data_IF_071273552804
#
_entry.id   IF_071273552804
#
_cell.length_a   1.000
_cell.length_b   1.000
_cell.length_c   1.000
_cell.angle_alpha   90.00
_cell.angle_beta   90.00
_cell.angle_gamma   90.00
#
_symmetry.space_group_name_H-M   'P 1'
#
loop_
_entity.id
_entity.type
_entity.pdbx_description
1 polymer ?
#
# COMPACT_ATOMS: atom_id res chain seq x y z
N UNK A 1 -22.56 11.00 -4.35
CA UNK A 1 -21.32 10.27 -4.91
C UNK A 1 -21.29 10.38 -6.86
N UNK A 2 -20.59 10.86 -7.20
CA UNK A 2 -20.47 10.39 -8.84
C UNK A 2 -19.26 9.83 -9.16
N UNK A 3 -19.43 8.71 -10.44
CA UNK A 3 -18.15 8.38 -10.84
C UNK A 3 -17.50 9.39 -11.43
N UNK A 4 -15.98 9.34 -11.35
CA UNK A 4 -15.32 10.30 -12.19
C UNK A 4 -15.32 9.83 -13.97
N UNK A 5 -14.85 10.61 -14.33
CA UNK A 5 -15.27 10.29 -15.97
C UNK A 5 -13.83 9.75 -16.71
N UNK A 6 -13.69 9.06 -17.88
CA UNK A 6 -12.37 8.70 -18.70
C UNK A 6 -11.93 10.04 -18.22
N UNK A 7 -10.57 10.05 -18.39
CA UNK A 7 -9.87 8.88 -18.25
C UNK A 7 -9.53 8.16 -17.71
N UNK A 8 -9.95 9.04 -16.19
CA UNK A 8 -9.12 8.25 -14.93
C UNK A 8 -10.13 7.21 -15.05
N UNK A 9 -11.19 6.97 -15.03
CA UNK A 9 -11.89 5.09 -14.69
C UNK A 9 -12.03 4.80 -16.40
N UNK A 10 -11.63 3.45 -15.78
CA UNK A 10 -12.02 2.48 -17.38
C UNK A 10 -13.40 1.50 -17.29
N UNK A 11 -13.13 0.58 -18.35
CA UNK A 11 -14.25 -0.45 -17.94
C UNK A 11 -13.85 -1.57 -16.77
N UNK A 12 -12.41 -1.92 -17.11
CA UNK A 12 -12.17 -2.65 -15.73
C UNK A 12 -12.47 -2.22 -14.32
N UNK A 13 -11.43 -3.26 -13.52
CA UNK A 13 -11.29 -2.38 -12.07
C UNK A 13 -10.81 -1.10 -11.51
N UNK A 14 -10.81 0.04 -11.20
CA UNK A 14 -9.64 0.79 -10.97
C UNK A 14 -10.54 1.41 -9.62
N UNK A 15 -9.15 1.57 -8.90
CA UNK A 15 -9.22 1.85 -7.24
C UNK A 15 -7.92 2.78 -7.41
N UNK A 16 -8.40 3.24 -6.08
CA UNK A 16 -7.46 4.31 -5.56
C UNK A 16 -6.47 3.69 -4.59
N UNK A 17 -5.25 3.83 -4.85
CA UNK A 17 -4.40 3.23 -3.72
C UNK A 17 -3.32 4.00 -3.29
N UNK A 18 -3.57 5.41 -3.29
CA UNK A 18 -2.81 6.80 -2.78
C UNK A 18 -2.89 8.17 -3.00
N UNK A 19 -3.40 9.15 -2.33
CA UNK A 19 -2.94 10.46 -3.38
C UNK A 19 -2.14 11.56 -2.49
N UNK A 20 -1.39 12.20 -2.93
CA UNK A 20 -0.51 13.09 -2.42
C UNK A 20 -0.58 13.86 -1.40
N UNK A 21 0.34 14.84 -0.62
CA UNK A 21 -0.45 15.33 0.45
C UNK A 21 -1.43 16.85 -0.43
N UNK A 22 -0.32 17.03 -1.05
CA UNK A 22 -0.94 18.23 -2.10
C UNK A 22 -2.19 18.19 -2.58
N UNK A 23 -2.97 17.06 -2.89
CA UNK A 23 -3.78 16.28 -3.60
C UNK A 23 -3.60 16.74 -5.35
N UNK A 24 -2.64 16.54 -5.50
CA UNK A 24 -2.49 16.87 -7.48
C UNK A 24 -1.73 15.33 -7.90
N UNK A 25 -1.94 14.35 -6.88
CA UNK A 25 -1.06 13.14 -7.73
C UNK A 25 -1.99 11.99 -6.99
N UNK A 26 -2.47 10.94 -7.84
CA UNK A 26 -2.86 9.68 -7.15
C UNK A 26 -2.50 8.64 -7.86
N UNK A 27 -2.04 7.62 -7.07
CA UNK A 27 -2.19 6.30 -7.42
C UNK A 27 -2.95 5.62 -7.65
N UNK A 28 -3.05 4.31 -8.86
CA UNK A 28 -4.66 4.09 -9.06
C UNK A 28 -4.07 2.37 -9.22
N UNK A 29 -4.77 1.78 -9.09
CA UNK A 29 -4.80 0.25 -9.23
C UNK A 29 -5.83 0.04 -11.06
N UNK A 30 -5.12 -0.73 -12.00
CA UNK A 30 -6.09 -1.04 -13.00
C UNK A 30 -5.83 -2.22 -13.16
N UNK A 31 -6.56 -3.38 -13.36
CA UNK A 31 -7.08 -4.81 -13.78
C UNK A 31 -6.96 -4.67 -15.39
N UNK A 32 -6.49 -4.25 -15.99
CA UNK A 32 -6.21 -4.53 -17.30
C UNK A 32 -5.82 -5.43 -17.97
N UNK A 33 -5.17 -5.79 -19.30
CA UNK A 33 -4.85 -6.74 -20.04
C UNK A 33 -3.63 -7.96 -18.98
N UNK A 34 -2.89 -7.38 -17.80
CA UNK A 34 -2.28 -7.59 -16.89
C UNK A 34 -3.49 -8.04 -15.78
N UNK A 35 -2.40 -8.77 -14.59
CA UNK A 35 -2.95 -9.42 -13.34
C UNK A 35 -3.18 -8.01 -12.48
N UNK A 36 -2.95 -6.59 -12.51
CA UNK A 36 -3.39 -5.75 -11.75
C UNK A 36 -1.91 -4.55 -11.61
N UNK A 37 -1.80 -3.99 -11.97
CA UNK A 37 -0.89 -2.66 -12.29
C UNK A 37 -0.88 -1.57 -11.36
N UNK A 38 -0.02 -0.80 -10.90
CA UNK A 38 0.24 0.61 -10.61
C UNK A 38 0.45 1.63 -11.55
N UNK A 39 -0.52 2.55 -11.56
CA UNK A 39 -1.04 3.85 -12.32
C UNK A 39 -0.93 4.84 -11.68
N UNK A 40 -0.22 6.01 -11.94
CA UNK A 40 -0.41 7.07 -11.81
C UNK A 40 -0.73 8.34 -12.68
N UNK A 41 -1.86 9.05 -11.97
CA UNK A 41 -2.79 9.84 -12.65
C UNK A 41 -1.98 11.65 -12.06
N UNK A 42 -2.33 12.43 -12.64
CA UNK A 42 -2.28 13.54 -11.97
C UNK A 42 -3.11 14.83 -12.00
N UNK A 43 -3.47 15.59 -11.24
CA UNK A 43 -4.64 16.49 -11.77
C UNK A 43 -4.25 18.20 -12.36
N UNK A 44 -5.10 18.98 -13.02
CA UNK A 44 -5.10 20.25 -13.36
C UNK A 44 -6.48 20.71 -13.24
N UNK A 45 -6.44 21.76 -12.11
CA UNK A 45 -7.72 22.50 -12.06
C UNK A 45 -8.80 21.57 -11.41
N UNK A 46 -9.16 20.30 -10.84
CA UNK A 46 -9.52 20.06 -10.66
C UNK A 46 -9.96 18.30 -11.84
N UNK A 47 -9.36 18.37 -12.79
CA UNK A 47 -9.46 17.63 -13.90
C UNK A 47 -8.31 16.37 -13.66
N UNK A 48 -8.73 15.24 -13.70
CA UNK A 48 -7.44 14.44 -13.69
C UNK A 48 -7.54 13.88 -15.15
N UNK A 49 -5.99 13.29 -15.02
CA UNK A 49 -5.59 13.10 -16.98
C UNK A 49 -5.58 12.00 -16.65
N UNK A 50 -5.41 10.86 -17.63
CA UNK A 50 -5.11 9.31 -18.44
C UNK A 50 -4.08 8.74 -17.33
N UNK A 51 -4.49 7.51 -16.26
CA UNK A 51 -3.24 7.07 -15.96
C UNK A 51 -2.54 6.71 -16.35
N UNK A 52 -1.27 6.63 -16.41
CA UNK A 52 -0.05 6.32 -17.23
C UNK A 52 0.58 5.31 -16.15
N UNK A 53 1.49 3.57 -16.63
CA UNK A 53 1.66 2.91 -16.06
C UNK A 53 3.23 3.60 -15.53
N UNK A 54 2.77 2.90 -13.99
CA UNK A 54 4.63 3.21 -12.99
C UNK A 54 5.37 2.23 -13.78
N UNK A 55 6.15 2.55 -14.61
CA UNK A 55 7.42 1.65 -15.41
C UNK A 55 8.29 1.81 -14.25
N UNK A 56 9.29 0.56 -13.85
CA UNK A 56 9.95 0.18 -13.18
C UNK A 56 9.16 -0.60 -11.91
N UNK A 57 8.03 -0.17 -11.41
CA UNK A 57 7.22 -0.71 -10.29
C UNK A 57 6.80 -1.80 -10.85
N UNK A 58 6.06 -1.83 -11.59
CA UNK A 58 5.17 -2.70 -12.04
C UNK A 58 5.55 -3.80 -13.49
N UNK A 59 5.42 -5.29 -13.28
CA UNK A 59 5.32 -6.45 -13.61
C UNK A 59 4.71 -6.81 -14.76
N UNK A 60 4.96 -8.36 -15.10
CA UNK A 60 3.84 -8.81 -15.81
C UNK A 60 2.99 -10.02 -14.73
N UNK A 61 3.04 -9.74 -13.26
CA UNK A 61 2.64 -10.05 -12.14
C UNK A 61 1.73 -9.30 -11.58
N UNK A 62 1.45 -9.37 -10.59
CA UNK A 62 -0.04 -8.64 -9.73
C UNK A 62 1.06 -7.39 -8.63
N UNK A 63 0.44 -6.17 -8.87
CA UNK A 63 0.85 -5.11 -8.03
C UNK A 63 -0.54 -4.81 -7.35
N UNK A 64 -0.59 -4.75 -6.21
CA UNK A 64 -1.77 -4.49 -5.64
C UNK A 64 -2.22 -3.13 -4.55
N UNK A 65 -1.01 -3.15 -3.89
CA UNK A 65 -0.80 -2.04 -2.65
C UNK A 65 0.03 -0.65 -3.09
N UNK A 66 -0.08 0.46 -2.67
CA UNK A 66 1.66 1.37 -3.02
C UNK A 66 1.01 2.83 -2.26
N UNK A 67 2.17 3.38 -1.67
CA UNK A 67 2.49 4.39 -1.23
C UNK A 67 3.33 5.02 -1.11
N UNK A 68 3.51 6.33 -1.55
CA UNK A 68 4.05 7.17 -1.48
C UNK A 68 4.64 8.18 -0.36
N UNK A 69 5.91 8.51 -0.23
CA UNK A 69 6.42 9.38 1.03
C UNK A 69 6.34 10.52 0.70
N UNK A 70 5.70 11.27 1.79
CA UNK A 70 5.31 12.66 1.39
C UNK A 70 6.42 13.59 0.93
N UNK A 71 7.49 13.19 0.77
CA UNK A 71 8.63 14.22 0.08
C UNK A 71 8.82 13.54 -1.63
N UNK A 72 7.82 12.67 -2.07
CA UNK A 72 8.16 12.21 -3.37
C UNK A 72 9.22 11.44 -3.58
N UNK A 73 10.42 10.76 -2.49
CA UNK A 73 11.47 10.47 -3.05
C UNK A 73 11.53 8.58 -3.24
N UNK A 74 10.08 8.41 -2.15
CA UNK A 74 10.21 6.87 -2.21
C UNK A 74 8.52 6.48 -2.49
N UNK A 75 8.90 5.38 -3.28
CA UNK A 75 7.28 4.32 -3.29
C UNK A 75 7.38 3.39 -2.75
N UNK A 76 6.98 2.75 -1.93
CA UNK A 76 6.20 1.29 -1.26
C UNK A 76 5.38 0.85 -1.68
N UNK A 77 5.24 -0.65 -2.05
CA UNK A 77 4.20 -1.14 -2.93
C UNK A 77 4.39 -2.58 -2.68
N UNK A 78 3.27 -3.39 -3.13
CA UNK A 78 2.90 -5.06 -3.31
C UNK A 78 3.23 -5.30 -4.28
N UNK A 79 4.24 -6.64 -4.61
CA UNK A 79 4.46 -7.51 -5.89
C UNK A 79 4.42 -8.70 -5.41
N UNK A 80 3.82 -9.66 -6.53
CA UNK A 80 4.23 -10.71 -6.84
C UNK A 80 5.21 -11.21 -7.67
N UNK A 81 6.34 -10.82 -6.99
CA UNK A 81 7.43 -10.58 -8.41
C UNK A 81 8.18 -11.32 -8.52
N UNK A 82 8.21 -12.97 -7.93
CA UNK A 82 8.06 -14.48 -8.10
C UNK A 82 10.10 -14.47 -7.05
N UNK A 83 10.77 -14.76 -7.95
CA UNK A 83 11.81 -14.96 -7.69
C UNK A 83 12.56 -13.73 -7.18
N UNK A 84 12.27 -12.57 -6.88
CA UNK A 84 12.94 -11.24 -6.62
C UNK A 84 11.99 -10.94 -5.31
N UNK A 85 10.94 -11.72 -4.69
CA UNK A 85 10.29 -11.91 -3.85
C UNK A 85 10.77 -13.19 -2.21
N UNK A 86 10.15 -13.24 -1.11
CA UNK A 86 10.51 -14.07 -0.28
C UNK A 86 9.25 -15.16 -0.34
N UNK A 87 7.79 -14.52 -0.53
CA UNK A 87 6.99 -15.29 -0.74
C UNK A 87 6.07 -15.46 -1.62
N UNK A 88 4.93 -14.98 -1.00
CA UNK A 88 3.67 -14.62 -2.61
C UNK A 88 3.83 -13.17 -3.08
N UNK A 89 3.13 -12.39 -2.34
CA UNK A 89 2.98 -10.92 -2.37
C UNK A 89 4.40 -10.30 -2.00
N UNK A 90 4.93 -10.03 -1.97
CA UNK A 90 5.97 -9.23 -1.02
C UNK A 90 6.10 -7.76 -1.22
N UNK A 91 6.37 -7.01 -0.17
CA UNK A 91 6.74 -5.46 -0.12
C UNK A 91 7.99 -5.04 -0.87
N UNK A 92 8.05 -4.45 -1.50
CA UNK A 92 9.04 -3.29 -2.24
C UNK A 92 9.45 -2.18 -1.81
N UNK A 93 10.01 -1.48 -2.12
CA UNK A 93 10.29 -0.52 -2.41
C UNK A 93 11.29 0.50 -3.54
N UNK A 94 10.58 1.38 -4.31
CA UNK A 94 11.63 2.11 -5.21
C UNK A 94 12.37 3.50 -5.32
N UNK A 95 12.92 4.13 -5.39
CA UNK A 95 13.26 5.70 -5.37
C UNK A 95 12.98 6.25 -6.56
N UNK A 96 12.40 7.15 -6.62
CA UNK A 96 12.09 8.46 -7.47
C UNK A 96 13.61 9.23 -8.22
N UNK A 97 14.11 9.05 -9.22
CA UNK A 97 15.24 9.42 -10.55
C UNK A 97 14.65 10.69 -11.08
N UNK A 98 14.76 11.69 -10.81
CA UNK A 98 14.64 12.90 -11.44
C UNK A 98 15.45 12.97 -12.81
N UNK A 99 16.58 12.59 -13.10
CA UNK A 99 17.09 12.58 -14.08
C UNK A 99 16.39 11.64 -15.15
N UNK A 100 15.58 10.40 -14.94
CA UNK A 100 15.08 10.03 -16.09
C UNK A 100 13.80 9.94 -16.45
N UNK A 101 12.86 11.00 -14.94
CA UNK A 101 11.80 11.20 -14.56
C UNK A 101 10.92 9.54 -14.44
N UNK A 102 11.34 8.46 -13.61
CA UNK A 102 11.28 7.25 -13.53
C UNK A 102 11.46 6.86 -12.09
N UNK A 103 10.51 5.46 -11.89
CA UNK A 103 10.86 4.98 -10.86
C UNK A 103 12.37 4.36 -11.38
N UNK A 104 13.33 3.88 -10.10
CA UNK A 104 14.32 3.17 -10.05
C UNK A 104 14.12 1.45 -9.93
N UNK A 105 14.71 1.05 -9.87
CA UNK A 105 14.89 -0.81 -9.52
C UNK A 105 13.91 -0.72 -8.46
N UNK A 106 13.25 -1.90 -8.25
CA UNK A 106 12.37 -2.19 -6.98
C UNK A 106 13.64 -2.61 -6.09
N UNK A 107 13.49 -2.84 -4.98
CA UNK A 107 13.92 -2.82 -3.71
C UNK A 107 13.18 -4.02 -2.95
N UNK A 108 13.19 -5.11 -2.54
CA UNK A 108 12.85 -6.09 -1.56
C UNK A 108 13.03 -5.58 0.06
N UNK A 109 11.62 -5.69 0.79
CA UNK A 109 12.35 -4.79 2.01
C UNK A 109 13.02 -5.99 2.85
N UNK A 110 13.41 -7.10 2.10
CA UNK A 110 13.89 -8.37 3.04
C UNK A 110 13.45 -9.06 3.93
N UNK A 111 13.93 -9.66 4.85
CA UNK A 111 13.36 -11.25 5.73
C UNK A 111 13.01 -10.39 6.37
N UNK A 112 13.13 -9.09 7.06
CA UNK A 112 13.33 -8.51 8.34
C UNK A 112 11.82 -8.24 8.43
N UNK A 113 11.27 -7.51 7.21
CA UNK A 113 9.73 -7.13 6.72
C UNK A 113 9.12 -8.17 5.71
N UNK A 114 9.34 -8.69 5.31
CA UNK A 114 8.85 -9.91 4.52
C UNK A 114 8.61 -10.97 5.03
N UNK A 115 7.85 -12.26 4.50
CA UNK A 115 7.74 -13.51 5.09
C UNK A 115 7.60 -14.24 4.16
N UNK A 116 8.03 -15.63 4.22
CA UNK A 116 7.37 -16.61 3.50
C UNK A 116 5.44 -17.02 2.95
N UNK A 117 4.67 -15.48 3.51
CA UNK A 117 3.77 -15.45 3.38
C UNK A 117 3.69 -14.94 2.45
N UNK A 118 1.93 -13.72 2.34
CA UNK A 118 1.61 -12.74 1.33
C UNK A 118 1.52 -11.82 2.61
N UNK A 119 2.05 -10.37 2.06
CA UNK A 119 2.05 -9.04 2.71
C UNK A 119 1.27 -8.11 1.48
N UNK A 120 0.13 -7.57 2.27
CA UNK A 120 -0.50 -6.79 1.31
C UNK A 120 -0.87 -5.20 2.27
N UNK A 121 -1.43 -4.47 1.72
CA UNK A 121 -1.82 -3.04 2.14
C UNK A 121 -0.83 -2.22 3.40
N UNK A 122 0.28 -1.93 2.22
CA UNK A 122 1.46 -0.84 2.81
C UNK A 122 1.08 0.40 2.91
N UNK A 123 1.57 0.90 3.98
CA UNK A 123 1.25 2.63 4.35
C UNK A 123 3.10 3.11 5.12
N UNK A 124 3.21 3.96 4.27
CA UNK A 124 4.70 4.66 5.30
C UNK A 124 3.84 5.81 5.58
N UNK A 125 4.48 6.28 6.70
CA UNK A 125 4.40 7.25 7.70
C UNK A 125 4.95 8.84 6.35
N UNK A 126 4.45 9.53 6.94
CA UNK A 126 4.61 11.02 6.41
C UNK A 126 6.32 10.93 6.09
N UNK A 127 7.27 10.76 7.79
CA UNK A 127 8.80 10.98 7.68
C UNK A 127 9.23 9.93 7.42
N UNK A 128 8.58 8.94 6.73
CA UNK A 128 9.85 7.87 5.93
C UNK A 128 10.09 6.45 6.71
N UNK A 129 9.59 7.06 8.13
CA UNK A 129 10.75 5.97 9.10
C UNK A 129 9.52 5.19 9.51
N UNK A 130 8.51 4.88 9.46
CA UNK A 130 7.11 4.21 9.66
C UNK A 130 7.21 3.47 8.39
N UNK A 131 6.41 1.69 8.30
CA UNK A 131 5.63 0.97 7.53
C UNK A 131 4.62 0.28 7.99
N UNK A 132 3.45 0.81 7.85
CA UNK A 132 2.27 -0.54 8.17
C UNK A 132 2.20 -1.28 7.64
N UNK A 133 1.50 -2.73 7.34
CA UNK A 133 1.19 -3.37 6.71
C UNK A 133 0.10 -4.80 7.23
N UNK A 134 0.06 -5.49 6.11
CA UNK A 134 -1.06 -6.65 6.56
C UNK A 134 -0.39 -7.66 6.07
N UNK A 135 0.08 -9.12 6.95
CA UNK A 135 1.15 -9.92 6.90
C UNK A 135 0.33 -11.14 7.13
N UNK A 136 0.26 -12.11 6.56
CA UNK A 136 -0.49 -13.79 6.78
C UNK A 136 1.22 -14.22 7.60
N UNK A 137 2.30 -13.70 7.57
CA UNK A 137 3.57 -13.88 8.12
C UNK A 137 3.84 -13.22 9.67
N UNK A 138 4.99 -13.33 10.27
CA UNK A 138 5.41 -13.14 11.38
C UNK A 138 4.66 -13.15 12.72
N UNK A 139 4.11 -14.27 13.10
CA UNK A 139 2.67 -14.80 14.11
C UNK A 139 1.33 -13.80 13.94
N UNK A 140 0.44 -14.22 13.30
CA UNK A 140 -0.82 -13.94 13.19
C UNK A 140 -1.45 -14.16 14.26
N UNK A 141 -2.33 -13.35 14.62
CA UNK A 141 -3.84 -13.93 15.01
C UNK A 141 -4.71 -14.39 14.22
N UNK A 142 -5.46 -14.18 13.25
CA UNK A 142 -6.12 -14.43 12.35
C UNK A 142 -5.04 -14.70 10.83
N UNK A 143 -6.26 -14.17 9.70
CA UNK A 143 -5.43 -14.47 8.69
C UNK A 143 -4.50 -13.37 8.13
N UNK A 144 -4.58 -12.25 8.44
CA UNK A 144 -4.16 -11.11 7.67
C UNK A 144 -4.09 -10.19 8.57
N UNK A 145 -2.98 -10.29 9.38
CA UNK A 145 -3.08 -8.95 10.67
C UNK A 145 -1.89 -7.73 10.41
N UNK A 146 -2.11 -7.04 11.06
CA UNK A 146 -1.41 -5.49 10.75
C UNK A 146 -0.63 -5.68 11.98
N UNK A 147 0.60 -5.14 10.97
CA UNK A 147 2.31 -4.81 11.42
C UNK A 147 2.77 -3.76 11.45
N UNK A 148 3.69 -3.32 12.53
CA UNK A 148 4.12 -2.11 11.86
C UNK A 148 5.96 -2.32 12.03
N UNK A 149 6.53 -1.80 11.05
CA UNK A 149 8.17 -1.84 11.40
C UNK A 149 8.80 -0.29 11.54
N UNK A 150 9.71 0.39 12.02
CA UNK A 150 10.40 1.42 11.89
C UNK A 150 11.98 1.21 11.21
N UNK A 151 12.23 2.00 10.69
CA UNK A 151 13.51 2.34 9.63
C UNK A 151 14.43 3.29 10.94
N UNK A 152 15.55 2.52 11.20
CA UNK A 152 16.42 3.07 12.04
C UNK A 152 17.79 2.14 11.19
N UNK A 153 18.90 3.30 11.58
CA UNK A 153 20.30 2.84 11.49
C UNK A 153 20.63 2.39 9.81
N UNK A 154 19.53 2.67 9.09
CA UNK A 154 19.83 2.16 7.53
C UNK A 154 18.84 0.82 7.44
N UNK A 155 18.10 0.51 8.77
CA UNK A 155 17.47 -1.26 8.87
C UNK A 155 15.99 -0.89 9.11
N UNK A 156 15.15 -1.59 8.57
CA UNK A 156 13.90 -1.99 8.83
C UNK A 156 13.76 -2.68 10.53
N UNK A 157 13.20 -2.49 11.31
CA UNK A 157 12.98 -3.43 12.31
C UNK A 157 11.86 -4.83 11.95
N UNK A 158 12.49 -5.50 13.20
CA UNK A 158 11.11 -7.04 12.91
C UNK A 158 9.81 -5.89 13.19
N UNK A 159 8.83 -6.72 12.69
CA UNK A 159 7.25 -6.16 12.76
C UNK A 159 7.21 -6.48 13.84
N UNK A 160 5.84 -5.81 14.39
CA UNK A 160 5.36 -5.92 15.96
C UNK A 160 3.98 -5.76 14.90
N UNK A 161 3.49 -6.68 15.62
CA UNK A 161 1.61 -6.95 15.42
C UNK A 161 1.17 -6.09 16.53
N UNK A 162 -0.03 -5.52 15.82
CA UNK A 162 -0.57 -4.62 16.30
C UNK A 162 -1.62 -5.02 17.34
N UNK A 163 -1.74 -6.26 17.50
CA UNK A 163 -2.77 -6.83 18.48
C UNK A 163 -3.95 -6.43 18.87
N UNK A 164 -4.52 -7.02 19.42
CA UNK A 164 -6.13 -6.57 19.83
C UNK A 164 -5.83 -4.98 20.60
N UNK A 165 -6.56 -3.97 20.01
CA UNK A 165 -8.00 -4.00 19.64
C UNK A 165 -7.93 -4.29 18.12
N UNK A 166 -6.39 -3.91 17.04
CA UNK A 166 -6.36 -3.33 15.69
C UNK A 166 -6.79 -4.79 15.09
N UNK A 167 -5.95 -5.66 15.74
CA UNK A 167 -5.75 -7.35 14.77
C UNK A 167 -7.19 -8.19 15.61
N UNK A 168 -7.74 -8.79 14.85
CA UNK A 168 -8.81 -9.50 15.18
C UNK A 168 -8.44 -11.13 14.99
N UNK A 169 -8.99 -12.13 14.70
CA UNK A 169 -9.35 -13.85 14.53
C UNK A 169 -9.27 -13.85 13.05
N UNK A 170 -9.88 -12.93 12.09
CA UNK A 170 -10.33 -12.69 10.69
C UNK A 170 -9.34 -11.66 10.28
N UNK A 171 -9.46 -11.60 8.73
CA UNK A 171 -8.22 -10.47 7.92
C UNK A 171 -8.58 -9.01 8.23
N UNK A 172 -7.47 -8.12 9.08
CA UNK A 172 -7.32 -7.10 9.06
C UNK A 172 -6.19 -6.39 8.10
N UNK A 173 -5.99 -5.53 7.49
CA UNK A 173 -6.02 -5.28 5.93
C UNK A 173 -6.09 -3.77 5.90
N UNK A 174 -5.28 -3.06 5.62
CA UNK A 174 -5.12 -1.33 4.70
C UNK A 174 -4.73 -0.70 5.27
N UNK A 175 -4.42 -0.77 6.58
CA UNK A 175 -4.11 0.23 8.03
C UNK A 175 -3.55 1.67 7.37
N UNK A 176 -3.72 2.92 7.28
CA UNK A 176 -3.64 4.11 7.11
C UNK A 176 -3.58 5.25 8.47
N UNK A 177 -2.83 5.77 8.96
CA UNK A 177 -2.80 6.64 9.92
C UNK A 177 -2.85 8.01 9.74
N UNK A 178 -3.61 9.08 10.44
CA UNK A 178 -3.47 10.15 10.33
C UNK A 178 -2.27 10.79 10.54
N UNK A 179 -1.49 12.24 10.11
CA UNK A 179 -0.59 12.74 10.60
C UNK A 179 0.40 13.17 11.63
N UNK A 180 -0.78 13.70 12.65
CA UNK A 180 -1.05 13.54 13.75
C UNK A 180 -0.96 12.02 14.87
N UNK A 181 -1.23 11.32 14.00
CA UNK A 181 -0.82 9.74 14.34
C UNK A 181 -2.01 9.47 15.70
N UNK A 182 -3.17 10.45 15.96
CA UNK A 182 -4.30 10.26 16.74
C UNK A 182 -5.25 8.94 16.41
N UNK A 183 -5.36 9.15 15.10
CA UNK A 183 -6.88 8.53 14.27
C UNK A 183 -6.30 7.27 13.44
N UNK A 184 -6.21 5.88 13.46
CA UNK A 184 -6.34 5.05 12.11
C UNK A 184 -7.50 4.37 11.61
N UNK A 185 -7.17 4.62 10.24
CA UNK A 185 -8.20 3.34 9.98
C UNK A 185 -7.75 2.17 9.15
N UNK A 186 -8.50 1.10 8.69
CA UNK A 186 -8.29 -0.02 8.20
C UNK A 186 -9.45 -0.77 7.88
N UNK A 187 -9.42 -1.74 6.75
CA UNK A 187 -10.80 -2.71 6.67
C UNK A 187 -10.66 -4.24 7.64
N UNK A 188 -11.92 -4.57 7.98
CA UNK A 188 -11.75 -6.33 8.73
C UNK A 188 -13.18 -6.41 8.39
N UNK A 189 -13.04 -8.03 9.20
CA UNK A 189 -14.75 -8.51 9.24
C UNK A 189 -14.77 -8.69 10.92
N UNK A 190 -15.54 -8.21 11.01
CA UNK A 190 -16.05 -8.43 12.63
C UNK A 190 -17.80 -8.32 13.28
N UNK A 191 -17.52 -9.26 14.43
CA UNK A 191 -19.41 -9.22 14.34
C UNK A 191 -19.83 -7.71 14.80
N UNK A 192 -21.05 -7.52 14.58
CA UNK A 192 -21.70 -6.34 14.14
C UNK A 192 -21.02 -5.41 13.21
N UNK A 193 -20.99 -6.35 11.91
CA UNK A 193 -20.44 -5.57 10.72
C UNK A 193 -21.51 -5.27 9.68
N UNK A 194 -21.57 -4.58 8.90
CA UNK A 194 -22.36 -4.43 7.81
C UNK A 194 -22.52 -5.82 6.82
N UNK A 195 -21.43 -6.37 6.74
CA UNK A 195 -20.99 -7.74 5.58
C UNK A 195 -19.66 -8.08 5.63
N UNK A 196 -18.68 -8.24 4.71
CA UNK A 196 -17.47 -8.34 4.54
C UNK A 196 -16.67 -7.56 5.08
N UNK A 197 -15.31 -7.03 4.49
CA UNK A 197 -14.49 -5.94 5.07
C UNK A 197 -15.56 -4.67 4.93
N UNK A 198 -15.50 -4.02 6.15
CA UNK A 198 -16.08 -2.71 6.86
C UNK A 198 -14.95 -2.00 7.42
N UNK A 199 -14.67 -0.92 7.06
CA UNK A 199 -14.47 0.29 7.80
C UNK A 199 -14.04 0.55 8.66
N UNK A 200 -13.26 0.28 9.69
CA UNK A 200 -13.10 0.48 11.30
C UNK A 200 -12.03 1.74 11.44
N UNK A 201 -12.18 2.41 12.44
CA UNK A 201 -11.60 3.83 13.34
C UNK A 201 -11.09 3.01 14.22
N UNK A 202 -9.31 3.63 14.73
CA UNK A 202 -8.91 3.21 16.00
C UNK A 202 -8.25 4.62 16.55
N UNK A 203 -8.66 5.12 17.68
CA UNK A 203 -7.98 6.05 18.14
C UNK A 203 -6.83 5.77 19.38
N UNK A 204 -5.48 6.31 19.32
CA UNK A 204 -4.74 6.50 19.89
C UNK A 204 -4.66 7.90 21.00
N UNK A 205 -4.20 7.67 22.46
CA UNK A 205 -4.40 8.52 22.91
C UNK A 205 -3.48 8.60 23.99
#
# INVERSE_FOLDING_TARGET
PAPLPEPLNSKGNDATLGLSADGSTMLVFRDGPGMGDIHRSTQVNGVWGAPEPLEGLNTKLQESSAWTTADGQWTYFVSDRGEEGLGGQDIFRSRWIAETNSWGPAENLGPDVNSSYDEEGVFVTPDGNTIYFSSKGHTTMGGYDIFRSTFTDGRWSRPENLGWPINSADDDLFFVLMPDGSTGYFCSVRPGGLGMDDIYRVEFT
#
